data_IF_152176510823
#
_entry.id   IF_152176510823
#
_cell.length_a   1.000
_cell.length_b   1.000
_cell.length_c   1.000
_cell.angle_alpha   90.00
_cell.angle_beta   90.00
_cell.angle_gamma   90.00
#
_symmetry.space_group_name_H-M   'P 1'
#
loop_
_entity.id
_entity.type
_entity.pdbx_description
1 polymer ?
#
# COMPACT_ATOMS: atom_id res chain seq x y z
N UNK A 1 103.69 -38.65 26.56
CA UNK A 1 102.83 -38.66 26.00
C UNK A 1 100.80 -38.41 26.38
N UNK A 2 100.41 -38.74 27.41
CA UNK A 2 99.12 -37.82 28.44
C UNK A 2 99.78 -36.19 28.44
N UNK A 3 100.87 -36.15 28.72
CA UNK A 3 101.51 -34.30 29.07
C UNK A 3 100.99 -33.77 28.07
N UNK A 4 101.70 -34.46 26.68
CA UNK A 4 101.31 -33.68 25.38
C UNK A 4 99.86 -33.47 24.57
N UNK A 5 99.23 -34.54 25.24
CA UNK A 5 97.95 -34.58 24.74
C UNK A 5 96.76 -33.80 25.41
N UNK A 6 97.37 -33.57 26.89
CA UNK A 6 96.44 -32.52 27.69
C UNK A 6 96.80 -31.18 26.99
N UNK A 7 97.78 -30.82 26.75
CA UNK A 7 98.21 -29.67 26.33
C UNK A 7 97.61 -29.44 25.06
N UNK A 8 97.32 -29.97 24.11
CA UNK A 8 97.03 -29.93 23.09
C UNK A 8 95.66 -29.71 23.46
N UNK A 9 95.30 -29.96 24.28
CA UNK A 9 93.22 -30.35 24.62
C UNK A 9 93.31 -28.37 25.50
N UNK A 10 93.54 -28.71 25.95
CA UNK A 10 94.00 -26.77 26.56
C UNK A 10 94.19 -25.82 25.67
N UNK A 11 94.54 -26.41 24.99
CA UNK A 11 94.67 -24.86 24.10
C UNK A 11 93.14 -25.05 22.67
N UNK A 12 92.34 -25.78 22.93
CA UNK A 12 91.28 -26.22 22.22
C UNK A 12 90.66 -25.73 23.28
N UNK A 13 90.64 -26.10 24.42
CA UNK A 13 89.60 -25.41 25.73
C UNK A 13 90.04 -23.78 25.94
N UNK A 14 91.24 -23.35 25.32
CA UNK A 14 90.87 -21.83 25.74
C UNK A 14 90.43 -21.07 24.72
N UNK A 15 91.07 -21.65 23.35
CA UNK A 15 89.96 -21.59 21.93
C UNK A 15 88.45 -21.00 22.45
N UNK A 16 87.70 -22.44 22.64
CA UNK A 16 86.12 -23.07 23.23
C UNK A 16 85.70 -21.58 24.22
N UNK A 17 86.59 -21.90 25.37
CA UNK A 17 86.22 -20.47 26.29
C UNK A 17 86.02 -18.92 26.19
N UNK A 18 86.82 -18.40 24.44
CA UNK A 18 86.65 -17.27 23.77
C UNK A 18 84.96 -16.81 22.96
N UNK A 19 84.79 -18.52 22.43
CA UNK A 19 83.88 -18.73 21.73
C UNK A 19 82.66 -18.40 22.72
N UNK A 20 82.37 -19.37 23.71
CA UNK A 20 81.59 -19.08 24.96
C UNK A 20 81.35 -17.59 25.35
N UNK A 21 82.41 -16.54 25.76
CA UNK A 21 81.69 -15.46 25.95
C UNK A 21 81.57 -14.43 24.75
N UNK A 22 82.20 -14.83 23.51
CA UNK A 22 81.46 -14.01 22.54
C UNK A 22 80.17 -14.41 21.96
N UNK A 23 79.42 -15.80 22.46
CA UNK A 23 78.00 -16.60 22.44
C UNK A 23 77.30 -15.42 23.93
N UNK A 24 77.43 -15.19 24.61
CA UNK A 24 76.63 -15.02 25.49
C UNK A 24 76.90 -13.54 25.35
N UNK A 25 77.61 -12.80 24.71
CA UNK A 25 77.64 -11.41 24.94
C UNK A 25 76.82 -11.06 23.20
N UNK A 26 76.73 -11.79 22.33
CA UNK A 26 75.61 -11.61 21.30
C UNK A 26 74.42 -12.06 22.03
N UNK A 27 74.32 -12.57 22.52
CA UNK A 27 72.48 -13.35 22.72
C UNK A 27 71.88 -12.31 23.69
N UNK A 28 73.20 -11.29 24.41
CA UNK A 28 72.39 -10.31 25.23
C UNK A 28 72.01 -9.19 24.43
N UNK A 29 72.66 -9.14 23.44
CA UNK A 29 72.05 -8.28 22.46
C UNK A 29 71.19 -8.03 21.00
N UNK A 30 70.54 -9.95 21.25
CA UNK A 30 69.79 -10.48 20.12
C UNK A 30 68.67 -10.76 20.38
N UNK A 31 67.67 -10.09 19.77
CA UNK A 31 65.98 -9.71 19.84
C UNK A 31 65.43 -11.35 19.19
N UNK A 32 65.83 -11.70 18.40
CA UNK A 32 65.53 -12.84 17.34
C UNK A 32 64.97 -14.37 18.15
N UNK A 33 64.43 -15.52 18.33
CA UNK A 33 64.26 -16.60 18.48
C UNK A 33 65.31 -17.70 18.26
N UNK A 34 65.54 -17.23 16.64
CA UNK A 34 66.49 -17.72 15.87
C UNK A 34 68.22 -17.98 16.35
N UNK A 35 68.57 -16.59 16.69
CA UNK A 35 69.67 -16.39 17.18
C UNK A 35 69.75 -17.16 18.43
N UNK A 36 68.44 -17.16 19.58
CA UNK A 36 68.53 -18.09 20.83
C UNK A 36 69.06 -19.51 20.46
N UNK A 37 68.57 -20.18 19.74
CA UNK A 37 68.48 -21.24 19.51
C UNK A 37 69.47 -21.75 18.78
N UNK A 38 70.55 -20.81 18.01
CA UNK A 38 71.75 -21.35 17.45
C UNK A 38 72.98 -20.76 18.55
N UNK A 39 72.85 -20.19 19.31
CA UNK A 39 73.57 -19.97 20.79
C UNK A 39 73.40 -21.17 21.72
N UNK A 40 72.69 -21.70 22.27
CA UNK A 40 72.13 -22.63 22.80
C UNK A 40 73.27 -24.00 22.35
N UNK A 41 73.11 -24.21 21.11
CA UNK A 41 73.50 -25.24 20.16
C UNK A 41 75.17 -25.31 20.42
N UNK A 42 75.63 -23.91 19.98
CA UNK A 42 77.22 -23.72 19.94
C UNK A 42 77.99 -23.59 21.41
N UNK A 43 77.03 -22.56 22.40
CA UNK A 43 77.26 -22.76 23.67
C UNK A 43 77.53 -24.38 24.00
N UNK A 44 76.64 -25.32 24.03
CA UNK A 44 76.62 -26.48 24.56
C UNK A 44 77.85 -27.43 23.98
N UNK A 45 78.32 -26.97 22.32
CA UNK A 45 79.56 -27.73 21.94
C UNK A 45 80.97 -26.71 22.22
N UNK A 46 80.65 -26.18 23.08
CA UNK A 46 82.14 -25.45 23.25
C UNK A 46 82.02 -25.57 25.21
N UNK A 47 81.37 -26.01 25.79
CA UNK A 47 81.32 -26.46 26.63
C UNK A 47 81.75 -28.16 26.68
N UNK A 48 81.20 -28.89 26.10
CA UNK A 48 81.83 -30.24 25.67
C UNK A 48 83.32 -30.30 25.49
N UNK A 49 83.90 -28.78 24.63
CA UNK A 49 85.46 -29.26 24.31
C UNK A 49 86.08 -28.83 25.21
N UNK A 50 85.98 -27.58 26.26
CA UNK A 50 86.04 -27.45 27.20
C UNK A 50 86.24 -28.19 28.49
N UNK A 51 85.10 -29.12 28.32
CA UNK A 51 84.75 -30.50 29.71
C UNK A 51 86.57 -30.83 29.43
N UNK A 52 86.33 -31.76 27.61
CA UNK A 52 87.39 -32.61 27.40
C UNK A 52 88.88 -32.40 27.35
N UNK A 53 88.96 -30.79 27.58
CA UNK A 53 90.33 -30.49 28.08
C UNK A 53 90.59 -30.29 29.55
N UNK A 54 89.40 -30.23 29.91
CA UNK A 54 89.79 -30.57 31.65
C UNK A 54 89.99 -31.79 32.05
N UNK A 55 89.58 -33.06 31.31
CA UNK A 55 89.52 -33.97 31.59
C UNK A 55 90.84 -35.19 31.30
N UNK A 56 91.15 -34.07 30.27
CA UNK A 56 92.95 -34.43 29.25
C UNK A 56 93.26 -34.31 30.51
N UNK A 57 93.41 -32.71 31.28
CA UNK A 57 94.07 -32.44 31.95
C UNK A 57 94.69 -33.22 33.18
N UNK A 58 93.63 -33.61 33.82
CA UNK A 58 92.76 -34.65 35.33
C UNK A 58 93.46 -35.79 34.92
N UNK A 59 93.43 -36.52 33.21
CA UNK A 59 94.05 -38.10 33.70
C UNK A 59 95.83 -37.58 33.38
N UNK A 60 96.58 -36.75 33.10
CA UNK A 60 97.91 -36.27 32.67
C UNK A 60 97.98 -35.96 34.51
N UNK A 61 97.44 -35.41 35.06
CA UNK A 61 97.82 -35.56 36.88
C UNK A 61 97.83 -36.81 37.63
N UNK A 62 99.05 -36.45 38.42
CA UNK A 62 98.65 -38.14 39.38
C UNK A 62 98.22 -38.15 40.28
N UNK A 63 98.59 -37.38 41.48
CA UNK A 63 97.77 -36.79 42.39
C UNK A 63 98.04 -35.55 43.63
N UNK A 64 97.38 -35.36 43.87
CA UNK A 64 97.75 -33.88 44.80
C UNK A 64 96.29 -32.76 44.73
N UNK A 65 96.15 -31.57 45.26
CA UNK A 65 95.64 -30.74 45.34
C UNK A 65 95.39 -30.04 43.62
N UNK A 66 96.28 -29.78 42.95
CA UNK A 66 95.35 -29.97 41.92
C UNK A 66 94.41 -30.42 40.68
N UNK A 67 94.85 -31.89 41.24
CA UNK A 67 93.90 -33.06 40.62
C UNK A 67 92.59 -32.63 41.12
N UNK A 68 92.67 -32.49 42.22
CA UNK A 68 91.22 -32.44 43.06
C UNK A 68 90.66 -31.18 42.65
N UNK A 69 91.46 -29.90 42.22
CA UNK A 69 91.01 -28.80 41.64
C UNK A 69 90.24 -28.93 40.29
N UNK A 70 90.59 -29.62 39.85
CA UNK A 70 89.93 -30.18 38.18
C UNK A 70 89.24 -30.96 37.97
N UNK A 71 88.91 -31.71 39.12
CA UNK A 71 88.05 -32.81 39.60
C UNK A 71 86.51 -31.91 39.60
N UNK A 72 87.00 -31.17 40.45
CA UNK A 72 85.78 -30.03 41.08
C UNK A 72 84.97 -29.13 39.56
N UNK A 73 86.28 -29.08 38.99
CA UNK A 73 85.90 -28.16 37.74
C UNK A 73 84.98 -28.79 37.13
N UNK A 74 85.45 -30.30 36.39
CA UNK A 74 84.54 -31.06 35.74
C UNK A 74 83.22 -31.38 36.26
N UNK A 75 82.97 -31.26 37.69
CA UNK A 75 81.59 -31.13 37.75
C UNK A 75 81.30 -30.03 37.69
N UNK A 76 82.10 -28.89 37.78
CA UNK A 76 80.73 -28.06 37.94
C UNK A 76 80.68 -27.70 36.48
N UNK A 77 81.57 -28.24 35.39
CA UNK A 77 81.24 -28.06 33.87
C UNK A 77 80.00 -28.75 33.86
N UNK A 78 79.89 -30.25 34.23
CA UNK A 78 79.09 -31.11 33.94
C UNK A 78 77.30 -30.72 34.80
N UNK A 79 77.72 -30.10 35.91
CA UNK A 79 76.19 -29.47 36.14
C UNK A 79 75.51 -28.32 35.35
N UNK A 80 76.74 -27.29 34.68
CA UNK A 80 76.60 -26.42 34.17
C UNK A 80 75.71 -26.47 32.36
N UNK A 81 76.53 -28.03 32.01
CA UNK A 81 75.88 -28.12 31.02
C UNK A 81 74.40 -29.31 31.18
N UNK A 82 74.40 -29.60 32.39
CA UNK A 82 72.93 -30.18 32.55
C UNK A 82 72.01 -29.13 32.73
N UNK A 83 72.28 -28.21 33.28
CA UNK A 83 71.35 -26.81 33.29
C UNK A 83 70.92 -25.89 32.10
N UNK A 84 71.70 -25.85 31.01
CA UNK A 84 72.03 -25.38 29.85
C UNK A 84 70.26 -26.32 28.92
N UNK A 85 70.86 -27.45 28.92
CA UNK A 85 70.06 -28.56 28.45
C UNK A 85 68.40 -27.87 28.70
N UNK A 86 68.48 -28.30 30.22
CA UNK A 86 66.88 -28.06 30.79
C UNK A 86 66.43 -27.09 30.67
N UNK A 87 67.29 -25.53 30.42
CA UNK A 87 66.73 -24.06 30.04
C UNK A 87 66.48 -24.54 28.53
N UNK A 88 67.24 -24.96 27.65
CA UNK A 88 66.60 -25.30 26.23
C UNK A 88 65.21 -26.12 26.19
N UNK A 89 65.23 -26.83 27.04
CA UNK A 89 64.08 -27.86 26.77
C UNK A 89 62.96 -26.85 27.31
N UNK A 90 63.13 -26.09 28.40
CA UNK A 90 61.98 -25.44 29.07
C UNK A 90 61.49 -24.55 28.10
N UNK A 91 62.63 -23.48 27.28
CA UNK A 91 62.53 -22.57 26.20
C UNK A 91 61.73 -23.24 24.93
N UNK A 92 61.78 -24.60 24.52
CA UNK A 92 61.17 -25.16 23.69
C UNK A 92 59.65 -25.26 23.53
N UNK A 93 59.87 -25.67 24.86
CA UNK A 93 58.06 -26.17 25.34
C UNK A 93 57.60 -24.91 25.38
N UNK A 94 58.03 -23.82 26.39
CA UNK A 94 57.33 -22.56 26.37
C UNK A 94 57.20 -22.22 24.68
N UNK A 95 57.51 -22.03 23.64
CA UNK A 95 57.50 -21.61 22.37
C UNK A 95 56.72 -22.42 21.58
N UNK A 96 56.84 -23.73 21.76
CA UNK A 96 55.59 -24.57 21.01
C UNK A 96 53.99 -24.12 21.73
N UNK A 97 54.34 -23.94 23.36
CA UNK A 97 52.97 -23.27 24.09
C UNK A 97 52.28 -22.51 23.67
N UNK A 98 53.25 -20.82 23.44
CA UNK A 98 52.74 -19.67 22.81
C UNK A 98 52.55 -19.87 21.63
N UNK A 99 53.00 -20.72 20.22
CA UNK A 99 52.72 -20.82 19.16
C UNK A 99 51.34 -21.66 18.59
N UNK A 100 50.73 -22.76 19.68
CA UNK A 100 49.84 -23.28 20.32
C UNK A 100 48.59 -21.99 20.37
N UNK A 101 49.23 -21.25 21.69
CA UNK A 101 48.00 -20.29 21.73
C UNK A 101 47.86 -19.27 20.91
N UNK A 102 48.57 -18.79 20.22
CA UNK A 102 48.46 -17.66 19.18
C UNK A 102 47.03 -18.41 18.37
N UNK A 103 47.75 -19.45 17.67
CA UNK A 103 47.17 -20.46 16.67
C UNK A 103 45.57 -20.33 17.34
N UNK A 104 44.98 -20.42 18.30
CA UNK A 104 43.95 -21.11 18.94
C UNK A 104 43.27 -19.40 19.45
N UNK A 105 44.11 -18.53 19.49
CA UNK A 105 43.32 -17.09 19.28
C UNK A 105 42.61 -16.49 18.10
N UNK A 106 44.16 -16.91 17.32
CA UNK A 106 43.62 -16.73 16.21
C UNK A 106 42.03 -17.11 15.20
N UNK A 107 42.31 -18.42 15.50
CA UNK A 107 40.83 -19.38 14.90
C UNK A 107 39.62 -18.67 15.87
N UNK A 108 39.70 -18.36 17.06
CA UNK A 108 38.66 -17.46 17.65
C UNK A 108 38.29 -16.29 17.14
N UNK A 109 39.69 -15.46 16.78
CA UNK A 109 38.85 -14.16 16.19
C UNK A 109 38.60 -14.34 14.89
N UNK A 110 38.94 -15.32 13.92
CA UNK A 110 38.28 -15.63 12.44
C UNK A 110 36.96 -16.15 13.11
N UNK A 111 36.62 -16.90 13.72
CA UNK A 111 35.05 -17.61 14.58
C UNK A 111 33.84 -16.41 14.74
N UNK A 112 35.02 -15.47 15.68
CA UNK A 112 33.81 -14.03 16.66
C UNK A 112 34.14 -13.18 15.22
N UNK A 113 34.81 -13.01 14.38
CA UNK A 113 34.65 -12.12 13.04
C UNK A 113 33.29 -13.07 12.50
N UNK A 114 33.61 -13.85 12.06
CA UNK A 114 32.21 -14.49 10.97
C UNK A 114 31.27 -14.32 11.89
N UNK A 115 30.85 -15.05 13.19
CA UNK A 115 29.64 -14.81 13.51
C UNK A 115 29.24 -13.11 13.85
N UNK A 116 30.19 -12.56 14.09
CA UNK A 116 29.43 -11.04 13.42
C UNK A 116 29.01 -10.20 12.87
N UNK A 117 29.79 -10.84 11.90
CA UNK A 117 29.62 -10.73 10.52
C UNK A 117 28.11 -11.50 9.80
N UNK A 118 27.77 -12.71 10.45
CA UNK A 118 26.53 -12.69 9.94
C UNK A 118 25.34 -12.31 11.22
N UNK A 119 25.37 -11.91 12.28
CA UNK A 119 24.59 -11.25 13.06
C UNK A 119 24.65 -9.79 12.60
N UNK A 120 25.25 -9.07 12.01
CA UNK A 120 25.24 -7.76 11.43
C UNK A 120 24.79 -8.11 9.66
N UNK A 121 24.89 -8.85 9.08
CA UNK A 121 24.34 -9.27 7.82
C UNK A 121 22.74 -9.08 7.85
N UNK A 122 21.98 -8.03 6.83
CA UNK A 122 21.04 -7.65 6.65
C UNK A 122 20.04 -9.42 6.28
N UNK A 123 18.58 -9.19 7.38
CA UNK A 123 17.76 -10.30 7.03
C UNK A 123 17.61 -10.75 5.29
N UNK A 124 17.67 -11.89 5.32
CA UNK A 124 18.08 -12.28 3.62
C UNK A 124 16.50 -11.90 3.03
N UNK A 125 16.74 -11.84 1.86
CA UNK A 125 15.16 -11.44 1.28
C UNK A 125 14.23 -12.78 1.34
N UNK A 126 15.05 -14.19 1.27
CA UNK A 126 14.25 -15.20 1.41
C UNK A 126 13.41 -15.63 2.71
N UNK A 127 13.95 -14.81 3.99
CA UNK A 127 13.50 -14.57 4.84
C UNK A 127 12.03 -13.83 5.77
N UNK A 128 12.58 -12.80 4.78
CA UNK A 128 11.71 -11.83 5.05
C UNK A 128 10.25 -11.52 4.14
N UNK A 129 10.29 -12.43 2.98
CA UNK A 129 9.25 -12.38 2.17
C UNK A 129 8.16 -13.42 2.53
N UNK A 130 8.38 -14.21 2.87
CA UNK A 130 7.35 -15.24 4.27
C UNK A 130 6.86 -13.69 5.61
N UNK A 131 7.38 -13.21 5.94
CA UNK A 131 7.25 -12.47 7.10
C UNK A 131 6.64 -11.38 6.26
N UNK A 132 6.81 -10.75 5.29
CA UNK A 132 5.85 -9.44 4.65
C UNK A 132 4.65 -10.03 4.26
N UNK A 133 4.87 -11.77 3.97
CA UNK A 133 3.07 -12.16 3.17
C UNK A 133 2.04 -12.47 4.88
N UNK A 134 3.02 -12.71 5.78
CA UNK A 134 2.02 -12.87 7.18
C UNK A 134 2.16 -11.48 7.33
N UNK A 135 2.34 -10.40 7.38
CA UNK A 135 2.25 -9.27 7.98
C UNK A 135 0.86 -8.65 6.88
N UNK A 136 0.99 -8.75 5.98
CA UNK A 136 0.22 -8.45 4.67
C UNK A 136 -1.38 -9.15 4.67
N UNK A 137 -1.27 -10.51 5.39
CA UNK A 137 -2.49 -11.21 5.46
C UNK A 137 -2.76 -10.95 7.15
N UNK A 138 -2.34 -10.59 8.10
CA UNK A 138 -2.42 -10.07 9.18
C UNK A 138 -3.22 -8.86 9.42
N UNK A 139 -2.65 -7.96 8.27
CA UNK A 139 -3.50 -6.35 7.97
C UNK A 139 -4.78 -6.71 7.11
N UNK A 140 -4.57 -7.14 5.95
CA UNK A 140 -5.83 -7.76 5.44
C UNK A 140 -7.46 -8.34 6.52
N UNK A 141 -6.90 -9.21 7.26
CA UNK A 141 -7.93 -10.33 8.67
C UNK A 141 -8.31 -8.67 9.07
N UNK A 142 -7.19 -7.91 9.76
CA UNK A 142 -7.51 -6.66 10.58
C UNK A 142 -8.42 -5.85 9.96
N UNK A 143 -8.17 -5.55 8.40
CA UNK A 143 -8.91 -4.39 7.91
C UNK A 143 -10.57 -4.86 7.56
N UNK A 144 -10.41 -6.33 7.30
CA UNK A 144 -11.99 -6.75 7.54
C UNK A 144 -12.55 -7.29 8.40
N UNK A 145 -11.96 -7.31 9.85
CA UNK A 145 -12.61 -7.20 11.11
C UNK A 145 -13.06 -5.98 11.12
N UNK A 146 -12.08 -4.77 10.87
CA UNK A 146 -12.86 -3.39 10.85
C UNK A 146 -14.45 -3.27 10.34
N UNK A 147 -14.04 -3.63 8.80
CA UNK A 147 -15.26 -2.98 7.99
C UNK A 147 -16.40 -3.92 8.89
N UNK A 148 -16.41 -5.41 9.09
CA UNK A 148 -17.45 -5.88 9.90
C UNK A 148 -17.93 -5.18 11.11
N UNK A 149 -16.90 -4.33 11.80
CA UNK A 149 -17.49 -3.36 13.01
C UNK A 149 -17.92 -2.28 12.25
N UNK A 150 -17.97 -1.87 11.55
CA UNK A 150 -18.28 -0.66 10.82
C UNK A 150 -19.71 -0.98 10.45
N UNK A 151 -19.72 -1.85 10.02
CA UNK A 151 -21.44 -2.39 9.09
C UNK A 151 -22.08 -2.99 10.50
N UNK A 152 -21.86 -2.98 11.68
CA UNK A 152 -22.41 -2.61 12.85
C UNK A 152 -22.98 -1.84 13.51
N UNK A 153 -22.81 -0.41 12.77
CA UNK A 153 -22.97 0.71 13.20
C UNK A 153 -23.67 1.20 11.57
N UNK A 154 -25.19 1.47 11.69
CA UNK A 154 -25.73 1.86 10.52
C UNK A 154 -25.75 3.36 10.79
N UNK A 155 -25.41 3.71 9.71
CA UNK A 155 -25.28 5.47 9.51
C UNK A 155 -26.25 6.18 8.43
N UNK A 156 -26.97 6.84 9.01
CA UNK A 156 -27.67 7.75 7.78
C UNK A 156 -26.42 8.28 6.48
N UNK A 157 -26.79 8.01 4.87
CA UNK A 157 -26.14 8.22 4.40
C UNK A 157 -25.77 9.58 3.56
N UNK A 158 -26.83 10.32 4.40
CA UNK A 158 -27.46 11.75 4.04
C UNK A 158 -28.14 12.29 5.12
N UNK A 159 -28.35 13.91 5.23
CA UNK A 159 -28.85 14.20 5.96
C UNK A 159 -30.61 14.28 5.61
N UNK A 160 -31.34 13.93 6.35
CA UNK A 160 -33.30 13.82 6.03
C UNK A 160 -33.77 13.26 7.26
N UNK A 161 -35.05 12.67 7.08
CA UNK A 161 -36.03 12.02 8.60
C UNK A 161 -36.07 10.51 8.27
N UNK A 162 -36.40 10.55 9.30
CA UNK A 162 -36.17 9.41 9.64
C UNK A 162 -38.15 8.67 9.18
N UNK A 163 -38.42 8.03 8.52
CA UNK A 163 -40.19 7.80 8.40
C UNK A 163 -40.35 6.44 9.56
N UNK A 164 -39.51 5.52 9.62
CA UNK A 164 -40.19 4.32 9.91
C UNK A 164 -38.84 3.54 11.11
N UNK A 165 -38.68 2.80 12.12
CA UNK A 165 -37.63 1.89 12.70
C UNK A 165 -38.27 0.69 12.84
N UNK A 166 -38.01 -0.31 11.65
CA UNK A 166 -38.33 -1.91 11.79
C UNK A 166 -37.78 -2.65 12.41
N UNK A 167 -36.68 -2.25 13.10
CA UNK A 167 -36.17 -3.63 14.31
C UNK A 167 -36.00 -2.48 15.25
N UNK A 168 -36.32 -3.79 16.20
CA UNK A 168 -36.39 -4.06 18.02
C UNK A 168 -35.28 -4.22 18.62
N UNK A 169 -34.65 -3.12 19.76
CA UNK A 169 -33.96 -3.88 20.48
C UNK A 169 -34.04 -5.22 21.08
N UNK A 170 -32.81 -6.32 20.67
CA UNK A 170 -32.93 -7.51 21.36
C UNK A 170 -33.19 -8.25 20.04
N UNK A 171 -33.44 -8.25 19.09
CA UNK A 171 -34.26 -8.30 17.64
C UNK A 171 -32.63 -8.39 16.94
N UNK A 172 -32.72 -9.69 16.25
CA UNK A 172 -31.64 -10.13 15.23
C UNK A 172 -32.05 -9.60 13.68
N UNK A 173 -31.42 -8.29 13.49
CA UNK A 173 -31.12 -7.79 12.04
C UNK A 173 -30.87 -8.52 11.37
N UNK A 174 -31.28 -9.15 10.67
CA UNK A 174 -30.41 -9.85 9.16
C UNK A 174 -29.90 -8.98 8.16
N UNK A 175 -29.15 -9.66 7.63
CA UNK A 175 -27.84 -8.76 6.88
C UNK A 175 -28.74 -8.12 5.43
N UNK A 176 -29.85 -8.40 5.03
CA UNK A 176 -30.54 -8.24 3.68
C UNK A 176 -31.74 -7.55 4.27
N UNK A 177 -32.05 -7.36 5.81
CA UNK A 177 -33.30 -6.63 6.27
C UNK A 177 -33.38 -5.62 5.65
N UNK A 178 -34.42 -4.50 5.50
CA UNK A 178 -34.23 -3.24 6.13
C UNK A 178 -34.49 -2.96 7.42
N UNK A 179 -33.27 -1.82 8.14
CA UNK A 179 -33.65 -1.93 9.66
C UNK A 179 -34.91 -0.26 9.50
N UNK A 180 -34.40 0.22 9.12
CA UNK A 180 -34.41 1.37 8.92
C UNK A 180 -35.34 2.27 7.49
N UNK A 181 -36.48 2.75 7.16
CA UNK A 181 -36.82 3.75 6.39
C UNK A 181 -36.37 5.50 6.42
N UNK A 182 -35.80 5.82 6.10
CA UNK A 182 -35.99 7.03 5.68
C UNK A 182 -35.96 7.71 4.63
N UNK A 183 -36.21 9.11 4.62
CA UNK A 183 -36.45 9.99 3.65
C UNK A 183 -35.59 11.02 3.77
N UNK A 184 -34.56 11.26 2.26
CA UNK A 184 -33.52 12.02 2.18
C UNK A 184 -34.19 13.48 2.01
N UNK A 185 -33.38 14.49 2.66
CA UNK A 185 -33.96 15.61 2.35
C UNK A 185 -33.57 16.50 1.08
N UNK A 186 -34.07 16.07 -0.22
CA UNK A 186 -34.22 16.20 -1.64
C UNK A 186 -35.31 16.60 -2.18
N UNK A 187 -35.19 17.43 -2.83
CA UNK A 187 -36.23 17.99 -3.90
C UNK A 187 -37.42 17.10 -3.80
N UNK A 188 -38.98 17.44 -4.27
CA UNK A 188 -39.38 16.14 -4.67
C UNK A 188 -39.57 16.12 -6.07
N UNK A 189 -39.98 15.13 -6.40
CA UNK A 189 -40.13 14.48 -8.08
C UNK A 189 -41.39 13.95 -7.87
N UNK A 190 -42.09 14.24 -9.14
CA UNK A 190 -43.03 13.37 -9.57
C UNK A 190 -42.93 12.72 -10.71
N UNK A 191 -43.10 11.12 -10.35
CA UNK A 191 -43.03 10.26 -11.88
C UNK A 191 -44.44 10.14 -12.67
N UNK A 192 -44.64 10.43 -14.14
CA UNK A 192 -45.62 9.84 -14.79
C UNK A 192 -45.26 9.22 -15.64
N UNK A 193 -46.07 8.77 -15.84
CA UNK A 193 -46.63 7.62 -17.08
C UNK A 193 -46.91 8.09 -18.28
N UNK A 194 -46.30 9.01 -19.45
CA UNK A 194 -46.89 9.05 -20.62
C UNK A 194 -46.99 7.91 -21.41
N UNK A 195 -48.00 8.24 -21.97
CA UNK A 195 -48.49 7.18 -23.73
C UNK A 195 -47.56 7.65 -24.57
N UNK A 196 -47.24 6.58 -25.42
CA UNK A 196 -46.15 6.53 -26.67
C UNK A 196 -46.88 7.76 -27.72
N UNK A 197 -48.27 7.80 -27.48
CA UNK A 197 -48.75 8.61 -28.80
C UNK A 197 -48.56 10.09 -28.33
N UNK A 198 -48.40 10.38 -27.00
CA UNK A 198 -48.38 11.95 -26.53
C UNK A 198 -46.35 12.00 -26.08
N UNK A 199 -45.15 11.28 -25.95
CA UNK A 199 -44.34 11.28 -25.66
C UNK A 199 -43.33 12.35 -26.62
N UNK A 200 -43.91 12.30 -28.12
CA UNK A 200 -43.05 12.89 -29.13
C UNK A 200 -43.20 14.50 -28.75
N UNK A 201 -44.02 14.48 -27.89
CA UNK A 201 -44.55 16.54 -28.34
C UNK A 201 -43.90 16.69 -27.12
N UNK A 202 -43.68 16.12 -25.62
CA UNK A 202 -42.35 16.48 -24.74
C UNK A 202 -41.33 16.34 -25.11
N UNK A 203 -40.94 18.06 -24.25
CA UNK A 203 -39.12 18.18 -24.42
C UNK A 203 -38.17 18.38 -22.92
N UNK A 204 -37.17 18.40 -22.94
CA UNK A 204 -36.78 18.27 -21.93
C UNK A 204 -36.40 20.11 -21.09
N UNK A 205 -37.04 20.08 -20.44
CA UNK A 205 -37.50 21.93 -19.32
C UNK A 205 -39.02 21.89 -19.63
N UNK A 206 -39.70 21.24 -20.30
CA UNK A 206 -41.11 21.95 -20.57
C UNK A 206 -41.75 22.03 -19.35
N UNK A 207 -42.22 23.54 -19.35
CA UNK A 207 -42.78 23.86 -18.21
C UNK A 207 -44.07 23.34 -18.10
N UNK A 208 -44.66 23.04 -16.76
CA UNK A 208 -45.69 22.30 -16.22
C UNK A 208 -46.11 23.10 -14.89
N UNK A 209 -47.70 23.02 -14.86
CA UNK A 209 -48.42 23.18 -13.77
C UNK A 209 -48.89 21.86 -12.93
N UNK A 210 -48.79 21.78 -11.57
CA UNK A 210 -48.65 20.73 -11.10
C UNK A 210 -50.01 21.34 -9.74
N UNK A 211 -50.88 19.95 -9.93
CA UNK A 211 -52.06 20.14 -8.41
C UNK A 211 -51.91 18.94 -7.85
N UNK A 212 -52.11 18.61 -6.43
CA UNK A 212 -52.19 17.76 -5.32
C UNK A 212 -53.32 17.28 -5.24
N UNK A 213 -53.68 16.11 -4.78
CA UNK A 213 -55.37 15.75 -4.84
C UNK A 213 -55.60 16.18 -3.26
N UNK A 214 -54.13 15.96 -2.78
CA UNK A 214 -54.44 16.12 -0.91
C UNK A 214 -54.25 17.46 -0.76
N UNK A 215 -53.77 18.30 -1.33
CA UNK A 215 -53.66 19.83 -1.44
C UNK A 215 -54.37 20.74 -2.14
N UNK A 216 -55.17 20.69 -1.34
CA UNK A 216 -56.61 21.80 -2.54
C UNK A 216 -55.88 23.50 -3.40
N UNK A 217 -56.37 23.79 -4.06
CA UNK A 217 -56.51 25.28 -4.52
C UNK A 217 -54.75 25.89 -4.20
N UNK A 218 -54.07 24.81 -4.87
CA UNK A 218 -52.61 25.26 -4.51
C UNK A 218 -52.06 24.19 -6.11
N UNK A 219 -51.62 25.19 -7.27
CA UNK A 219 -50.93 24.77 -8.28
C UNK A 219 -49.31 25.00 -7.92
N UNK A 220 -48.42 24.45 -8.21
CA UNK A 220 -47.17 24.40 -8.03
C UNK A 220 -46.88 24.45 -9.40
N UNK A 221 -45.67 25.12 -9.63
CA UNK A 221 -44.53 25.28 -11.11
C UNK A 221 -43.65 24.20 -11.12
N UNK A 222 -43.65 23.80 -12.01
CA UNK A 222 -42.59 22.48 -12.45
C UNK A 222 -42.03 22.56 -14.04
N UNK A 223 -41.07 21.43 -13.84
CA UNK A 223 -40.54 21.62 -15.36
C UNK A 223 -40.16 20.02 -15.47
N UNK A 224 -39.98 20.03 -16.62
CA UNK A 224 -39.43 17.80 -16.77
C UNK A 224 -37.85 18.33 -16.64
N UNK A 225 -37.45 17.10 -15.92
CA UNK A 225 -36.05 17.15 -15.60
C UNK A 225 -35.65 15.90 -16.42
N UNK A 226 -36.74 14.69 -16.73
CA UNK A 226 -35.91 13.41 -17.40
C UNK A 226 -37.06 12.94 -18.02
N UNK A 227 -36.60 12.27 -19.10
CA UNK A 227 -37.57 11.28 -20.17
C UNK A 227 -37.03 10.36 -20.49
N UNK A 228 -37.42 8.90 -19.65
CA UNK A 228 -36.68 7.42 -19.97
C UNK A 228 -36.96 7.18 -21.31
N UNK A 229 -35.46 6.83 -22.31
CA UNK A 229 -35.55 6.25 -23.51
C UNK A 229 -36.41 5.30 -23.72
N UNK A 230 -36.52 4.47 -22.36
CA UNK A 230 -37.61 2.62 -22.01
C UNK A 230 -38.67 2.85 -22.42
N UNK A 231 -39.72 2.38 -23.16
CA UNK A 231 -41.05 2.03 -22.80
C UNK A 231 -41.29 1.36 -21.93
N UNK A 232 -42.21 0.85 -21.13
CA UNK A 232 -43.18 0.09 -20.30
C UNK A 232 -44.79 -0.15 -20.39
N UNK A 233 -44.76 -1.27 -20.21
CA UNK A 233 -46.57 -1.51 -20.35
C UNK A 233 -47.28 -1.81 -19.23
N UNK A 234 -47.89 -0.75 -19.24
CA UNK A 234 -48.52 -0.48 -17.92
C UNK A 234 -49.89 -0.79 -18.08
N UNK A 235 -50.58 -1.97 -18.15
CA UNK A 235 -52.20 -2.16 -18.39
C UNK A 235 -52.15 -2.30 -19.83
N UNK A 236 -51.51 -3.14 -20.30
CA UNK A 236 -51.49 -2.99 -21.74
C UNK A 236 -51.18 -1.87 -22.57
N UNK A 237 -51.12 -0.75 -22.23
CA UNK A 237 -50.60 0.53 -22.77
C UNK A 237 -49.12 0.72 -22.93
N UNK A 238 -48.25 1.20 -23.95
CA UNK A 238 -47.31 1.27 -24.21
C UNK A 238 -46.98 2.87 -23.52
N UNK A 239 -46.00 3.04 -22.45
CA UNK A 239 -46.11 4.31 -21.77
C UNK A 239 -44.46 4.81 -21.66
N UNK A 240 -44.26 6.04 -21.66
CA UNK A 240 -42.78 6.42 -21.25
C UNK A 240 -42.73 7.21 -19.81
N UNK A 241 -41.64 6.51 -18.88
CA UNK A 241 -41.46 7.53 -18.15
C UNK A 241 -41.01 8.58 -17.76
N UNK A 242 -41.52 9.63 -17.22
CA UNK A 242 -40.80 11.47 -16.91
C UNK A 242 -40.95 11.88 -15.62
N UNK A 243 -39.68 12.09 -15.43
CA UNK A 243 -39.59 12.62 -14.13
C UNK A 243 -39.60 13.99 -14.03
N UNK A 244 -40.66 15.34 -13.37
CA UNK A 244 -40.96 16.14 -13.31
C UNK A 244 -40.57 16.88 -11.52
N UNK A 245 -39.77 17.92 -11.51
CA UNK A 245 -39.87 18.37 -10.40
C UNK A 245 -40.42 19.54 -9.99
N UNK A 246 -40.70 19.57 -9.06
CA UNK A 246 -41.80 20.96 -8.08
C UNK A 246 -40.65 21.92 -7.51
N UNK A 247 -40.57 23.36 -7.68
CA UNK A 247 -39.86 24.54 -7.67
C UNK A 247 -40.22 24.96 -6.58
N UNK A 248 -41.38 25.55 -6.37
CA UNK A 248 -41.78 25.95 -4.84
C UNK A 248 -42.61 25.07 -4.10
N UNK A 249 -41.54 24.01 -3.64
CA UNK A 249 -42.46 23.01 -2.70
C UNK A 249 -42.36 23.28 -1.23
N UNK A 250 -43.58 22.80 -0.75
CA UNK A 250 -43.58 23.53 0.74
C UNK A 250 -43.93 21.96 1.55
N UNK A 251 -43.89 22.14 2.96
CA UNK A 251 -44.11 21.35 4.08
C UNK A 251 -45.67 20.54 4.03
N UNK A 252 -46.04 20.64 3.22
CA UNK A 252 -47.57 19.98 2.75
C UNK A 252 -47.44 18.67 2.07
N UNK A 253 -46.30 19.23 1.11
CA UNK A 253 -46.15 17.66 -0.19
C UNK A 253 -45.56 16.56 0.90
N UNK A 254 -46.52 15.60 1.02
CA UNK A 254 -45.92 14.35 1.12
C UNK A 254 -45.07 13.23 0.11
N UNK A 255 -44.29 12.48 0.38
CA UNK A 255 -43.93 11.40 -1.01
C UNK A 255 -45.06 10.40 -0.34
N UNK A 256 -45.85 9.92 -1.52
CA UNK A 256 -46.83 9.18 -2.24
C UNK A 256 -48.17 10.01 -2.25
N UNK A 257 -47.92 11.27 -2.50
CA UNK A 257 -49.28 12.26 -3.01
C UNK A 257 -49.41 11.65 -4.41
N UNK A 258 -50.51 11.56 -4.71
CA UNK A 258 -51.35 11.44 -6.41
C UNK A 258 -50.97 12.91 -6.58
N UNK A 259 -50.89 13.18 -8.10
CA UNK A 259 -50.58 14.66 -8.94
C UNK A 259 -51.11 15.03 -10.09
N UNK A 260 -51.49 15.45 -10.49
CA UNK A 260 -52.24 15.85 -11.78
C UNK A 260 -50.97 16.86 -12.33
N UNK A 261 -51.00 16.86 -13.73
CA UNK A 261 -49.93 17.45 -14.17
C UNK A 261 -50.60 17.79 -15.61
N UNK A 262 -50.39 19.19 -15.92
CA UNK A 262 -50.70 20.15 -16.90
C UNK A 262 -49.55 20.60 -17.66
N UNK A 263 -49.06 19.86 -18.54
CA UNK A 263 -47.51 20.02 -18.96
C UNK A 263 -48.09 20.72 -20.73
N UNK A 264 -46.94 21.69 -20.67
CA UNK A 264 -47.37 22.87 -22.17
C UNK A 264 -46.23 22.16 -22.74
N UNK A 265 -46.71 21.67 -24.15
CA UNK A 265 -45.47 21.02 -24.94
C UNK A 265 -45.61 21.52 -26.24
N UNK A 266 -46.11 23.47 -26.42
CA UNK A 266 -46.17 23.92 -27.10
C UNK A 266 -46.70 25.29 -26.86
N UNK A 267 -46.04 26.47 -27.18
CA UNK A 267 -46.75 27.99 -27.09
C UNK A 267 -46.45 28.49 -27.93
N UNK A 268 -47.52 29.31 -28.93
CA UNK A 268 -47.36 30.56 -29.80
C UNK A 268 -48.15 31.64 -29.44
N UNK A 269 -47.42 32.59 -29.64
CA UNK A 269 -48.17 34.27 -29.30
C UNK A 269 -47.92 35.03 -30.76
N UNK A 270 -49.19 35.57 -30.29
CA UNK A 270 -49.24 36.64 -31.71
C UNK A 270 -49.96 35.43 -32.63
N UNK A 271 -50.68 34.81 -32.84
CA UNK A 271 -51.33 33.96 -33.71
C UNK A 271 -52.85 34.12 -34.02
N UNK A 272 -53.42 34.18 -35.07
CA UNK A 272 -54.79 33.91 -35.41
C UNK A 272 -55.07 32.43 -34.86
N UNK A 273 -56.60 33.25 -34.09
CA UNK A 273 -57.63 31.96 -33.09
C UNK A 273 -58.22 31.81 -33.65
N UNK A 274 -59.55 30.94 -33.83
CA UNK A 274 -60.90 30.73 -33.57
C UNK A 274 -61.04 29.45 -32.56
N UNK A 275 -62.40 29.41 -32.01
CA UNK A 275 -63.43 28.49 -31.56
C UNK A 275 -63.21 27.40 -31.78
N UNK A 276 -62.60 26.32 -31.62
CA UNK A 276 -62.58 25.12 -32.54
C UNK A 276 -63.67 24.83 -32.79
N UNK A 277 -65.34 24.96 -32.47
CA UNK A 277 -66.55 25.24 -33.36
C UNK A 277 -66.61 25.54 -34.30
N UNK A 278 -66.05 26.67 -35.14
CA UNK A 278 -66.00 27.25 -36.08
C UNK A 278 -65.49 26.68 -37.01
N UNK A 279 -64.46 25.76 -36.90
CA UNK A 279 -63.67 24.96 -37.87
C UNK A 279 -64.72 23.81 -38.24
N UNK A 280 -64.48 23.44 -39.37
CA UNK A 280 -65.78 22.73 -39.73
C UNK A 280 -64.70 21.62 -40.78
N UNK A 281 -64.89 20.41 -40.47
CA UNK A 281 -64.18 19.04 -41.39
C UNK A 281 -64.80 18.68 -42.60
N UNK A 282 -64.40 18.92 -43.91
CA UNK A 282 -65.05 17.99 -44.82
C UNK A 282 -64.05 17.73 -45.67
N UNK A 283 -64.09 16.14 -46.15
CA UNK A 283 -63.65 15.57 -46.99
C UNK A 283 -61.67 15.83 -46.74
N UNK A 284 -61.81 15.91 -45.38
CA UNK A 284 -60.20 15.91 -44.93
C UNK A 284 -59.39 17.83 -45.19
N UNK A 285 -60.56 18.53 -45.26
CA UNK A 285 -59.88 19.68 -45.26
C UNK A 285 -60.72 20.60 -44.11
N UNK A 286 -60.34 21.23 -44.13
CA UNK A 286 -60.88 21.81 -42.52
C UNK A 286 -61.17 23.58 -43.24
N UNK A 287 -62.03 24.20 -43.17
CA UNK A 287 -62.91 25.11 -43.64
C UNK A 287 -63.40 26.01 -41.81
N UNK A 288 -63.26 27.59 -42.39
CA UNK A 288 -64.18 28.38 -41.51
C UNK A 288 -65.31 28.96 -42.22
N UNK A 289 -66.40 29.59 -41.99
CA UNK A 289 -67.41 29.70 -42.67
C UNK A 289 -67.15 31.59 -42.42
N UNK A 290 -67.41 32.56 -43.08
CA UNK A 290 -67.75 33.57 -43.35
C UNK A 290 -68.82 34.42 -44.09
N UNK A 291 -68.97 35.61 -43.91
CA UNK A 291 -70.45 36.15 -43.94
C UNK A 291 -69.99 37.15 -44.90
N UNK A 292 -70.51 36.89 -46.15
CA UNK A 292 -69.79 37.91 -47.82
C UNK A 292 -71.32 38.39 -48.08
N UNK A 293 -71.77 39.42 -47.97
CA UNK A 293 -72.90 39.61 -48.57
C UNK A 293 -73.93 39.08 -48.47
N UNK A 294 -74.39 38.63 -47.35
CA UNK A 294 -75.37 37.71 -46.74
C UNK A 294 -75.15 36.42 -47.47
N UNK A 295 -74.45 35.96 -48.07
CA UNK A 295 -74.24 34.58 -48.23
C UNK A 295 -73.03 34.00 -47.49
N UNK A 296 -73.54 32.59 -47.04
CA UNK A 296 -71.89 31.98 -46.16
C UNK A 296 -71.25 31.47 -47.19
N UNK A 297 -69.75 31.53 -47.50
CA UNK A 297 -68.84 31.45 -47.56
C UNK A 297 -67.72 30.12 -46.93
N UNK A 298 -67.37 29.07 -47.39
CA UNK A 298 -66.55 28.16 -46.99
C UNK A 298 -65.18 28.57 -47.09
N UNK A 299 -64.02 28.97 -46.48
CA UNK A 299 -63.32 28.99 -46.76
C UNK A 299 -62.16 28.24 -46.62
N UNK A 300 -61.43 27.34 -46.77
CA UNK A 300 -60.63 26.58 -46.54
C UNK A 300 -59.24 27.28 -45.61
N UNK A 301 -59.10 26.46 -44.79
CA UNK A 301 -58.21 27.24 -43.99
C UNK A 301 -56.99 25.78 -43.18
N UNK A 302 -55.58 26.42 -43.31
CA UNK A 302 -54.48 25.59 -42.44
C UNK A 302 -54.26 25.70 -41.32
N UNK A 303 -54.58 24.44 -40.27
CA UNK A 303 -54.77 24.70 -38.91
C UNK A 303 -53.85 24.73 -37.98
N UNK A 304 -53.11 25.31 -37.20
CA UNK A 304 -51.80 25.01 -36.35
C UNK A 304 -52.75 24.20 -35.00
N UNK A 305 -52.10 24.38 -34.14
CA UNK A 305 -52.06 23.81 -32.82
C UNK A 305 -53.57 24.21 -32.08
N UNK A 306 -54.08 23.31 -30.83
CA UNK A 306 -55.00 23.29 -30.40
C UNK A 306 -54.93 24.07 -29.01
N UNK A 307 -55.15 24.87 -28.59
CA UNK A 307 -54.87 25.39 -26.85
C UNK A 307 -56.09 25.01 -26.03
N UNK A 308 -55.92 24.68 -24.89
CA UNK A 308 -56.84 24.19 -23.84
C UNK A 308 -58.00 24.74 -23.48
N UNK A 309 -57.65 25.60 -23.78
CA UNK A 309 -58.82 26.69 -23.48
C UNK A 309 -60.38 26.67 -24.86
N UNK A 310 -60.15 25.55 -25.83
CA UNK A 310 -60.45 25.02 -26.89
C UNK A 310 -60.71 26.14 -28.01
N UNK A 311 -59.25 26.83 -27.85
CA UNK A 311 -58.71 27.33 -29.27
C UNK A 311 -58.15 26.87 -30.06
N UNK A 312 -58.34 26.99 -31.69
CA UNK A 312 -57.53 26.17 -33.00
C UNK A 312 -56.69 27.59 -33.57
N UNK A 313 -55.47 27.55 -33.42
CA UNK A 313 -54.44 28.26 -34.49
C UNK A 313 -54.70 28.69 -35.87
N UNK A 314 -55.48 29.40 -36.51
CA UNK A 314 -55.32 29.14 -38.27
C UNK A 314 -53.84 30.05 -38.56
N UNK A 315 -53.24 29.42 -39.18
CA UNK A 315 -51.60 29.47 -39.86
C UNK A 315 -51.96 30.02 -41.45
N UNK A 316 -52.43 29.78 -42.07
CA UNK A 316 -53.64 30.35 -43.43
C UNK A 316 -54.77 30.36 -44.03
N UNK A 317 -55.66 31.04 -44.41
CA UNK A 317 -56.99 30.92 -45.18
C UNK A 317 -57.74 32.03 -44.73
N UNK A 318 -57.08 32.98 -43.88
CA UNK A 318 -57.98 33.87 -43.34
C UNK A 318 -57.25 35.19 -42.47
N UNK A 319 -57.42 36.51 -42.81
CA UNK A 319 -56.83 37.28 -42.17
C UNK A 319 -57.04 37.81 -40.67
N UNK A 320 -56.54 38.24 -39.89
CA UNK A 320 -56.95 39.65 -38.84
C UNK A 320 -57.62 40.27 -39.12
N UNK A 321 -59.28 40.11 -38.38
CA UNK A 321 -60.72 41.08 -38.36
C UNK A 321 -61.36 40.54 -39.33
N UNK A 322 -61.20 39.54 -39.76
CA UNK A 322 -62.08 38.56 -40.86
C UNK A 322 -63.39 37.97 -39.74
N UNK A 323 -64.53 38.73 -40.18
CA UNK A 323 -65.99 38.04 -39.15
C UNK A 323 -66.03 36.64 -39.79
N UNK A 324 -65.83 35.58 -38.50
CA UNK A 324 -66.25 34.13 -39.07
C UNK A 324 -67.51 33.77 -38.18
N UNK A 325 -68.22 32.88 -38.58
CA UNK A 325 -69.31 32.50 -38.29
C UNK A 325 -68.95 31.30 -37.51
N UNK A 326 -69.17 31.45 -35.60
CA UNK A 326 -69.03 30.44 -34.34
C UNK A 326 -70.02 29.93 -34.52
N UNK A 327 -71.43 30.00 -35.06
CA UNK A 327 -72.33 28.86 -34.70
C UNK A 327 -73.70 29.05 -35.31
N UNK A 328 -73.99 28.10 -36.12
CA UNK A 328 -75.13 28.54 -37.45
C UNK A 328 -76.52 27.86 -36.42
N UNK A 329 -77.45 28.99 -36.09
CA UNK A 329 -78.46 28.31 -35.20
C UNK A 329 -79.56 27.19 -36.36
N UNK A 330 -79.51 26.08 -35.64
CA UNK A 330 -80.80 25.14 -36.75
C UNK A 330 -82.24 25.95 -36.37
N UNK A 331 -82.53 26.31 -36.81
CA UNK A 331 -84.06 26.27 -36.75
C UNK A 331 -85.01 24.79 -37.39
#
# INVERSE_FOLDING_TARGET
EAIHNAEVKKVAADAALLRVNATISSVTSASATTSIDSAFISLASDLAIIRAGAQATYDALQTGTQKTAVQAKIIDLDTISATLRNDEQTIISVKSSNDSSIRTAESNLATTKAQLEQKKAPARAVDLEPLRAQALQAKASLDSARAILDNSIIKAPLDGIVIDILVSRGEIAGATGTAIKFLPDAPFTIESNIPEADIADLTLNDPLAITLDAVKNIEYQGRIISIDPASKDVGGVVTYRVTTSIEDGDERIKTGMTANLDIKTDRRENVLSVPQRAVIEQNGKRYVRILNDKQVENIEVVVGIRSADGLIEIRSGVNEGTEIISFVRAQ
#
